data_IF_675254532589
#
_entry.id   IF_675254532589
#
_cell.length_a   1.000
_cell.length_b   1.000
_cell.length_c   1.000
_cell.angle_alpha   90.00
_cell.angle_beta   90.00
_cell.angle_gamma   90.00
#
_symmetry.space_group_name_H-M   'P 1'
#
loop_
_entity.id
_entity.type
_entity.pdbx_description
1 polymer ?
#
# COMPACT_ATOMS: atom_id res chain seq x y z
N UNK A 1 120.58 100.08 -56.18
CA UNK A 1 120.75 99.57 -57.58
C UNK A 1 120.12 98.38 -57.03
N UNK A 2 120.87 97.72 -56.10
CA UNK A 2 120.73 96.26 -55.22
C UNK A 2 119.64 96.01 -54.89
N UNK A 3 119.21 96.95 -53.46
CA UNK A 3 118.14 97.34 -52.78
C UNK A 3 116.74 97.39 -53.67
N UNK A 4 116.75 97.40 -54.91
CA UNK A 4 115.92 98.04 -55.61
C UNK A 4 115.21 96.24 -56.25
N UNK A 5 116.72 95.68 -56.83
CA UNK A 5 116.36 94.33 -57.27
C UNK A 5 116.13 93.56 -56.40
N UNK A 6 116.59 93.50 -54.94
CA UNK A 6 115.93 92.68 -54.08
C UNK A 6 114.27 92.73 -53.49
N UNK A 7 113.69 94.09 -53.67
CA UNK A 7 112.50 94.38 -53.27
C UNK A 7 112.07 93.83 -54.45
N UNK A 8 112.47 93.85 -55.92
CA UNK A 8 111.94 93.29 -56.79
C UNK A 8 111.67 91.64 -56.89
N UNK A 9 112.58 90.97 -56.12
CA UNK A 9 112.58 89.67 -56.56
C UNK A 9 111.81 89.30 -55.34
N UNK A 10 111.27 89.57 -54.01
CA UNK A 10 110.27 89.34 -53.24
C UNK A 10 108.70 90.13 -53.68
N UNK A 11 108.51 90.72 -54.56
CA UNK A 11 107.17 91.07 -54.82
C UNK A 11 107.36 89.82 -55.80
N UNK A 12 107.93 89.65 -56.54
CA UNK A 12 107.52 88.62 -57.92
C UNK A 12 107.54 86.54 -56.70
N UNK A 13 108.45 86.66 -55.58
CA UNK A 13 108.16 85.46 -54.85
C UNK A 13 106.63 85.52 -53.91
N UNK A 14 106.37 86.73 -53.80
CA UNK A 14 104.97 86.97 -53.06
C UNK A 14 103.73 86.82 -53.83
N UNK A 15 103.90 87.18 -55.67
CA UNK A 15 102.77 87.07 -56.32
C UNK A 15 102.95 85.82 -56.79
N UNK A 16 104.09 85.05 -56.48
CA UNK A 16 104.08 83.23 -56.58
C UNK A 16 103.19 82.50 -56.27
N UNK A 17 103.57 82.90 -54.53
CA UNK A 17 103.23 82.79 -53.29
C UNK A 17 101.36 82.62 -53.51
N UNK A 18 101.01 83.66 -53.68
CA UNK A 18 99.68 84.38 -53.77
C UNK A 18 99.31 83.51 -54.85
N UNK A 19 99.33 83.05 -56.22
CA UNK A 19 98.50 82.17 -57.81
C UNK A 19 98.81 81.01 -57.18
N UNK A 20 99.98 80.49 -56.30
CA UNK A 20 99.65 78.90 -55.69
C UNK A 20 98.25 79.14 -54.89
N UNK A 21 98.34 80.18 -53.58
CA UNK A 21 97.28 79.75 -52.36
C UNK A 21 96.10 80.22 -53.27
N UNK A 22 95.72 81.32 -54.50
CA UNK A 22 94.85 80.92 -55.06
C UNK A 22 94.38 79.34 -55.55
N UNK A 23 95.14 79.17 -56.79
CA UNK A 23 95.06 78.17 -56.85
C UNK A 23 94.46 76.72 -56.19
N UNK A 24 95.25 76.51 -54.79
CA UNK A 24 95.04 75.64 -54.06
C UNK A 24 93.42 75.93 -53.08
N UNK A 25 93.38 76.98 -52.87
CA UNK A 25 92.42 77.28 -52.56
C UNK A 25 90.70 77.12 -53.14
N UNK A 26 90.62 77.45 -55.14
CA UNK A 26 90.03 77.00 -56.29
C UNK A 26 89.55 75.53 -55.70
N UNK A 27 90.77 74.20 -56.08
CA UNK A 27 90.82 73.73 -55.92
C UNK A 27 89.87 72.77 -54.98
N UNK A 28 90.59 73.25 -53.58
CA UNK A 28 89.85 73.33 -52.53
C UNK A 28 88.33 73.28 -52.23
N UNK A 29 87.68 74.32 -52.68
CA UNK A 29 86.64 74.98 -52.93
C UNK A 29 85.20 73.92 -54.35
N UNK A 30 86.01 73.62 -54.91
CA UNK A 30 86.14 73.06 -56.05
C UNK A 30 85.57 71.20 -55.24
N UNK A 31 86.42 70.65 -54.41
CA UNK A 31 86.74 69.72 -54.01
C UNK A 31 85.28 69.41 -52.79
N UNK A 32 85.60 70.64 -51.81
CA UNK A 32 84.28 70.69 -50.87
C UNK A 32 83.05 70.45 -51.94
N UNK A 33 82.55 71.40 -52.95
CA UNK A 33 81.17 71.76 -53.43
C UNK A 33 80.86 70.23 -53.92
N UNK A 34 81.87 69.49 -54.59
CA UNK A 34 81.74 68.01 -55.30
C UNK A 34 81.46 66.72 -54.30
N UNK A 35 82.02 67.03 -52.75
CA UNK A 35 81.32 66.18 -51.59
C UNK A 35 80.57 66.57 -51.27
N UNK A 36 80.12 67.98 -51.20
CA UNK A 36 78.49 68.12 -50.22
C UNK A 36 77.44 67.94 -51.58
N UNK A 37 77.71 67.89 -52.78
CA UNK A 37 76.39 67.41 -53.77
C UNK A 37 76.79 65.69 -53.14
N UNK A 38 77.62 65.18 -53.10
CA UNK A 38 77.53 63.60 -52.83
C UNK A 38 77.06 63.54 -51.41
N UNK A 39 76.95 64.04 -50.53
CA UNK A 39 76.07 63.87 -49.29
C UNK A 39 74.93 64.03 -49.93
N UNK A 40 74.47 65.38 -50.57
CA UNK A 40 73.19 65.14 -50.68
C UNK A 40 72.06 64.38 -51.19
N UNK A 41 72.94 63.71 -51.92
CA UNK A 41 72.37 62.85 -53.40
C UNK A 41 72.14 61.54 -52.06
N UNK A 42 72.96 61.26 -51.25
CA UNK A 42 73.31 59.82 -50.31
C UNK A 42 72.39 60.29 -49.30
N UNK A 43 72.12 61.16 -48.92
CA UNK A 43 71.00 61.83 -47.69
C UNK A 43 69.95 61.82 -48.37
N UNK A 44 69.32 62.07 -49.70
CA UNK A 44 68.40 61.55 -50.47
C UNK A 44 67.68 60.31 -50.33
N UNK A 45 68.82 59.36 -50.60
CA UNK A 45 69.08 58.09 -51.15
C UNK A 45 68.94 57.55 -49.58
N UNK A 46 69.00 57.50 -48.71
CA UNK A 46 69.27 57.57 -47.15
C UNK A 46 67.22 57.53 -46.85
N UNK A 47 67.15 58.26 -47.04
CA UNK A 47 65.94 59.10 -46.73
C UNK A 47 64.77 58.12 -47.45
N UNK A 48 64.62 58.20 -48.87
CA UNK A 48 64.11 57.09 -49.44
C UNK A 48 63.98 55.42 -49.07
N UNK A 49 65.46 55.44 -48.95
CA UNK A 49 65.15 53.62 -48.04
C UNK A 49 64.68 53.57 -46.85
N UNK A 50 64.58 55.13 -45.92
CA UNK A 50 64.26 54.71 -44.45
C UNK A 50 62.81 54.77 -44.64
N UNK A 51 62.31 55.43 -45.67
CA UNK A 51 60.78 55.72 -45.92
C UNK A 51 59.55 54.42 -46.07
N UNK A 52 61.03 53.83 -47.21
CA UNK A 52 60.28 52.18 -47.83
C UNK A 52 60.81 51.21 -46.66
N UNK A 53 61.28 51.13 -45.76
CA UNK A 53 61.78 50.20 -44.20
C UNK A 53 60.18 50.67 -43.45
N UNK A 54 60.34 52.18 -43.29
CA UNK A 54 59.20 52.12 -42.23
C UNK A 54 57.54 51.52 -43.03
N UNK A 55 57.25 51.91 -44.31
CA UNK A 55 56.46 51.10 -44.85
C UNK A 55 55.88 49.58 -44.98
N UNK A 56 57.33 49.27 -45.09
CA UNK A 56 57.62 47.81 -45.08
C UNK A 56 57.34 47.08 -43.39
N UNK A 57 57.50 47.57 -42.45
CA UNK A 57 57.56 47.39 -41.02
C UNK A 57 56.16 47.74 -40.83
N UNK A 58 55.60 48.27 -41.47
CA UNK A 58 53.89 48.79 -41.29
C UNK A 58 53.08 47.64 -41.72
N UNK A 59 53.32 47.22 -42.90
CA UNK A 59 52.82 46.07 -43.51
C UNK A 59 52.96 44.62 -43.13
N UNK A 60 53.82 44.63 -42.29
CA UNK A 60 55.36 43.78 -41.93
C UNK A 60 53.59 43.23 -40.35
N UNK A 61 53.68 44.64 -39.64
CA UNK A 61 52.74 44.19 -38.47
C UNK A 61 51.62 44.10 -39.16
N UNK A 62 50.45 44.90 -39.41
CA UNK A 62 49.07 44.41 -40.31
C UNK A 62 48.91 42.43 -40.52
N UNK A 63 50.06 42.37 -41.87
CA UNK A 63 49.95 40.50 -42.03
C UNK A 63 49.74 39.63 -40.81
N UNK A 64 51.47 40.28 -39.26
CA UNK A 64 50.86 39.43 -38.40
C UNK A 64 49.60 39.72 -37.84
N UNK A 65 49.12 40.88 -37.51
CA UNK A 65 47.64 40.79 -36.74
C UNK A 65 46.72 39.79 -37.75
N UNK A 66 46.72 40.03 -38.95
CA UNK A 66 45.44 39.24 -40.34
C UNK A 66 46.08 37.89 -39.77
N UNK A 67 47.68 37.26 -40.07
CA UNK A 67 47.55 35.99 -39.40
C UNK A 67 47.33 35.08 -37.93
N UNK A 68 47.33 36.60 -37.32
CA UNK A 68 46.79 35.76 -35.87
C UNK A 68 44.96 35.92 -35.81
N UNK A 69 44.55 36.86 -36.58
CA UNK A 69 43.27 36.74 -36.39
C UNK A 69 42.49 35.25 -37.13
N UNK A 70 43.52 34.68 -38.10
CA UNK A 70 42.97 33.76 -38.80
C UNK A 70 43.41 32.80 -38.18
N UNK A 71 44.52 32.36 -37.83
CA UNK A 71 44.98 31.37 -36.49
C UNK A 71 43.27 31.58 -35.40
N UNK A 72 43.19 32.15 -34.87
CA UNK A 72 41.91 32.03 -33.64
C UNK A 72 40.79 31.99 -34.62
N UNK A 73 40.39 32.49 -35.50
CA UNK A 73 39.45 31.77 -36.34
C UNK A 73 38.77 30.62 -36.64
N UNK A 74 40.21 30.01 -37.61
CA UNK A 74 40.52 28.18 -37.64
C UNK A 74 40.55 27.39 -35.80
N UNK A 75 41.02 28.21 -35.04
CA UNK A 75 40.89 27.63 -33.28
C UNK A 75 39.29 27.41 -33.10
N UNK A 76 38.72 28.46 -33.16
CA UNK A 76 37.40 28.61 -32.90
C UNK A 76 36.27 27.78 -33.60
N UNK A 77 36.61 27.96 -35.27
CA UNK A 77 35.82 26.54 -36.33
C UNK A 77 35.96 25.26 -35.55
N UNK A 78 37.35 24.78 -35.20
CA UNK A 78 37.96 24.00 -35.31
C UNK A 78 36.77 23.42 -33.58
N UNK A 79 37.18 24.13 -32.22
CA UNK A 79 36.54 23.90 -31.14
C UNK A 79 34.77 23.80 -31.37
N UNK A 80 34.30 24.32 -32.02
CA UNK A 80 33.09 24.63 -32.15
C UNK A 80 32.59 23.29 -32.58
N UNK A 81 32.88 22.86 -33.91
CA UNK A 81 32.85 21.31 -34.62
C UNK A 81 32.51 20.43 -33.49
N UNK A 82 33.69 20.77 -32.67
CA UNK A 82 33.86 19.47 -31.56
C UNK A 82 32.90 19.40 -30.20
N UNK A 83 32.55 20.89 -30.37
CA UNK A 83 31.40 21.03 -29.16
C UNK A 83 29.98 20.46 -30.30
N UNK A 84 30.04 21.17 -31.41
CA UNK A 84 28.21 20.84 -31.67
C UNK A 84 28.45 19.12 -32.35
N UNK A 85 29.56 18.46 -32.18
CA UNK A 85 29.74 16.57 -31.96
C UNK A 85 29.14 16.12 -30.95
N UNK A 86 29.77 16.59 -29.67
CA UNK A 86 29.58 16.72 -28.86
C UNK A 86 28.25 16.74 -28.15
N UNK A 87 27.63 17.82 -28.28
CA UNK A 87 26.09 18.49 -28.11
C UNK A 87 25.10 16.94 -28.84
N UNK A 88 25.55 16.88 -30.47
CA UNK A 88 24.82 16.03 -30.77
C UNK A 88 24.60 14.73 -29.97
N UNK A 89 25.95 14.33 -29.79
CA UNK A 89 25.91 12.84 -29.38
C UNK A 89 25.01 12.92 -27.68
N UNK A 90 25.44 14.08 -26.76
CA UNK A 90 24.14 13.99 -25.41
C UNK A 90 23.13 14.25 -25.64
N UNK A 91 22.43 15.12 -27.18
CA UNK A 91 20.65 14.76 -27.21
C UNK A 91 20.97 13.51 -27.77
N UNK A 92 21.09 12.54 -28.31
CA UNK A 92 20.84 11.51 -28.51
C UNK A 92 20.80 10.36 -27.42
N UNK A 93 21.85 10.50 -26.65
CA UNK A 93 21.79 9.76 -25.36
C UNK A 93 20.46 10.62 -24.58
N UNK A 94 20.05 11.64 -24.49
CA UNK A 94 19.18 12.08 -23.57
C UNK A 94 17.59 11.50 -24.00
N UNK A 95 17.52 11.67 -25.58
CA UNK A 95 16.42 10.97 -25.80
C UNK A 95 15.76 9.48 -25.68
N UNK A 96 17.07 8.54 -25.55
CA UNK A 96 17.01 7.28 -25.54
C UNK A 96 16.75 7.16 -23.99
N UNK A 97 17.38 7.93 -22.79
CA UNK A 97 16.63 8.26 -21.31
C UNK A 97 15.31 8.50 -21.41
N UNK A 98 15.06 9.72 -22.26
CA UNK A 98 13.49 9.92 -21.80
C UNK A 98 12.57 8.80 -22.62
N UNK A 99 12.89 8.11 -23.47
CA UNK A 99 12.28 6.57 -23.75
C UNK A 99 12.27 5.75 -22.60
N UNK A 100 13.22 5.39 -22.22
CA UNK A 100 13.53 4.44 -20.88
C UNK A 100 12.76 4.80 -19.57
N UNK A 101 12.54 6.12 -19.25
CA UNK A 101 12.11 6.59 -18.44
C UNK A 101 10.89 6.06 -18.56
N UNK A 102 10.18 6.34 -19.84
CA UNK A 102 8.83 6.46 -20.52
C UNK A 102 8.19 5.04 -20.24
N UNK A 103 8.94 4.44 -20.43
CA UNK A 103 9.08 2.78 -20.83
C UNK A 103 8.60 2.55 -19.25
N UNK A 104 9.65 2.75 -18.25
CA UNK A 104 9.58 2.52 -16.83
C UNK A 104 8.44 2.75 -16.41
N UNK A 105 8.21 3.65 -16.50
CA UNK A 105 6.79 4.73 -16.01
C UNK A 105 5.46 3.83 -16.64
N UNK A 106 5.20 3.70 -17.70
CA UNK A 106 4.37 2.68 -18.00
C UNK A 106 3.92 1.03 -17.42
N UNK A 107 5.35 0.06 -17.06
CA UNK A 107 5.58 -0.80 -16.37
C UNK A 107 5.41 -0.42 -15.10
N UNK A 108 5.92 0.57 -14.24
CA UNK A 108 5.32 0.86 -13.03
C UNK A 108 4.45 1.14 -12.80
N UNK A 109 3.54 1.88 -13.55
CA UNK A 109 1.76 2.04 -13.43
C UNK A 109 1.38 0.83 -13.61
N UNK A 110 1.45 -0.45 -14.11
CA UNK A 110 0.97 -1.45 -14.54
C UNK A 110 1.05 -2.50 -13.31
N UNK A 111 2.68 -2.31 -12.54
CA UNK A 111 2.57 -3.07 -11.30
C UNK A 111 1.49 -2.45 -10.17
N UNK A 112 1.85 -0.83 -10.70
CA UNK A 112 0.74 -0.41 -8.84
C UNK A 112 -0.60 -0.79 -9.36
N UNK A 113 -1.48 -0.99 -11.06
CA UNK A 113 -2.74 -2.00 -10.83
C UNK A 113 -2.77 -2.78 -10.47
N UNK A 114 -1.53 -3.38 -10.87
CA UNK A 114 -1.93 -5.50 -10.25
C UNK A 114 -2.30 -5.41 -8.63
N UNK A 115 -0.48 -4.63 -8.28
CA UNK A 115 -0.87 -4.61 -6.43
C UNK A 115 -2.59 -4.07 -5.80
N UNK A 116 -2.79 -3.12 -6.60
CA UNK A 116 -4.14 -2.57 -6.30
C UNK A 116 -5.80 -3.53 -5.88
N UNK A 117 -5.40 -4.43 -7.27
CA UNK A 117 -6.55 -5.69 -7.67
C UNK A 117 -5.86 -6.83 -6.68
N UNK A 118 -4.44 -6.70 -6.07
CA UNK A 118 -4.20 -7.94 -4.81
C UNK A 118 -4.68 -7.45 -3.39
N UNK A 119 -4.72 -6.39 -3.00
CA UNK A 119 -4.97 -5.67 -1.83
C UNK A 119 -6.66 -5.53 -2.05
N UNK A 120 -7.22 -5.28 -2.97
CA UNK A 120 -8.75 -5.65 -3.32
C UNK A 120 -9.18 -6.86 -2.59
N UNK A 121 -8.57 -7.97 -3.39
CA UNK A 121 -8.44 -9.57 -3.34
C UNK A 121 -8.37 -9.67 -2.20
N UNK A 122 -7.38 -9.09 -1.08
CA UNK A 122 -7.00 -9.21 0.54
C UNK A 122 -7.86 -9.14 1.19
N UNK A 123 -8.31 -7.83 1.05
CA UNK A 123 -9.35 -6.97 1.90
C UNK A 123 -10.71 -7.89 1.50
N UNK A 124 -11.03 -8.67 0.35
CA UNK A 124 -12.63 -9.31 0.29
C UNK A 124 -12.19 -10.72 1.49
N UNK A 125 -11.08 -11.43 1.02
CA UNK A 125 -10.99 -12.63 1.81
C UNK A 125 -10.65 -12.03 3.24
N UNK A 126 -10.18 -11.31 3.69
CA UNK A 126 -10.67 -10.66 5.29
C UNK A 126 -11.48 -10.57 5.80
N UNK A 127 -12.20 -10.17 5.20
CA UNK A 127 -13.96 -9.98 5.29
C UNK A 127 -14.46 -11.49 5.44
N UNK A 128 -14.37 -11.93 4.44
CA UNK A 128 -15.17 -13.53 4.16
C UNK A 128 -14.26 -13.80 5.06
N UNK A 129 -13.09 -14.44 6.03
CA UNK A 129 -12.88 -15.16 6.65
C UNK A 129 -13.28 -14.29 8.01
N UNK A 130 -13.22 -13.41 8.06
CA UNK A 130 -14.12 -12.84 9.67
C UNK A 130 -15.51 -13.16 9.62
N UNK A 131 -16.07 -12.89 8.73
CA UNK A 131 -17.76 -14.03 8.56
C UNK A 131 -17.48 -15.03 9.08
N UNK A 132 -16.82 -16.27 8.34
CA UNK A 132 -17.34 -17.40 8.95
C UNK A 132 -16.39 -17.83 10.02
N UNK A 133 -15.58 -16.74 10.66
CA UNK A 133 -14.70 -16.92 12.00
C UNK A 133 -16.42 -17.02 13.00
N UNK A 134 -17.00 -15.81 12.97
CA UNK A 134 -18.50 -15.40 13.52
C UNK A 134 -19.19 -16.76 13.36
N UNK A 135 -19.84 -17.14 12.53
CA UNK A 135 -20.25 -17.88 11.92
C UNK A 135 -19.67 -19.35 13.05
N UNK A 136 -18.57 -19.63 12.51
CA UNK A 136 -18.24 -21.06 13.62
C UNK A 136 -18.12 -20.44 15.17
N UNK A 137 -17.98 -19.07 15.74
CA UNK A 137 -18.46 -19.45 16.87
C UNK A 137 -19.11 -19.21 17.69
N UNK A 138 -20.59 -18.68 16.59
CA UNK A 138 -21.98 -19.06 17.10
C UNK A 138 -22.46 -20.49 16.97
N UNK A 139 -21.99 -21.44 16.18
CA UNK A 139 -21.71 -22.40 16.00
C UNK A 139 -21.45 -23.25 17.36
N UNK A 140 -20.30 -23.00 17.49
CA UNK A 140 -19.91 -23.56 19.41
C UNK A 140 -20.99 -23.06 20.20
N UNK A 141 -20.90 -22.12 20.64
CA UNK A 141 -22.19 -21.28 21.69
C UNK A 141 -23.24 -21.93 21.43
N UNK A 142 -23.86 -22.24 20.74
CA UNK A 142 -25.24 -22.82 20.78
C UNK A 142 -24.72 -24.43 20.29
N UNK A 143 -24.18 -25.17 19.83
CA UNK A 143 -23.34 -26.57 20.91
C UNK A 143 -23.68 -26.53 22.19
N UNK A 144 -22.80 -25.68 22.19
CA UNK A 144 -22.68 -25.90 23.94
C UNK A 144 -23.96 -25.36 24.67
N UNK A 145 -24.79 -24.60 24.52
CA UNK A 145 -26.11 -24.36 24.77
C UNK A 145 -26.82 -25.61 24.70
N UNK A 146 -26.96 -26.26 23.51
CA UNK A 146 -27.69 -27.66 23.66
C UNK A 146 -27.40 -28.89 24.15
N UNK A 147 -25.58 -29.17 24.66
CA UNK A 147 -25.11 -29.60 24.81
C UNK A 147 -25.54 -29.64 26.75
N UNK A 148 -25.60 -28.87 27.04
CA UNK A 148 -25.71 -27.74 28.38
C UNK A 148 -27.01 -28.16 28.85
N UNK A 149 -27.91 -28.36 28.34
CA UNK A 149 -30.14 -28.38 27.73
C UNK A 149 -29.43 -30.20 28.30
N UNK A 150 -28.96 -30.37 27.24
CA UNK A 150 -29.60 -32.07 26.79
C UNK A 150 -29.07 -32.94 28.10
N UNK A 151 -27.65 -32.37 29.21
CA UNK A 151 -27.19 -32.67 30.77
C UNK A 151 -28.30 -32.12 31.68
N UNK A 152 -28.69 -31.22 31.37
CA UNK A 152 -29.96 -30.77 32.33
C UNK A 152 -31.57 -31.82 32.32
N UNK A 153 -31.74 -31.90 31.26
CA UNK A 153 -32.53 -33.06 30.49
C UNK A 153 -32.45 -34.61 31.15
N UNK A 154 -31.01 -34.83 31.06
CA UNK A 154 -30.70 -36.22 31.29
C UNK A 154 -30.87 -36.24 32.93
N UNK A 155 -30.85 -34.98 33.80
CA UNK A 155 -30.94 -34.99 34.94
C UNK A 155 -31.98 -35.47 35.89
N UNK A 156 -32.89 -34.52 35.23
CA UNK A 156 -34.06 -34.19 35.85
C UNK A 156 -34.84 -35.79 35.11
N UNK A 157 -34.70 -36.57 34.05
CA UNK A 157 -34.72 -37.71 33.28
C UNK A 157 -34.90 -38.84 34.49
N UNK A 158 -33.44 -38.36 34.97
CA UNK A 158 -32.98 -39.67 36.18
C UNK A 158 -34.00 -39.50 37.28
N UNK A 159 -33.94 -37.86 37.98
CA UNK A 159 -34.74 -38.50 38.87
C UNK A 159 -36.21 -38.61 39.02
N UNK A 160 -36.86 -38.00 37.61
CA UNK A 160 -37.98 -38.84 37.67
C UNK A 160 -38.30 -40.05 37.20
N UNK A 161 -37.11 -40.90 37.00
CA UNK A 161 -37.11 -42.77 37.06
C UNK A 161 -37.23 -42.47 38.40
N UNK A 162 -36.52 -42.27 39.20
CA UNK A 162 -35.91 -42.82 40.54
C UNK A 162 -37.19 -42.49 41.31
N UNK A 163 -37.85 -41.43 41.20
CA UNK A 163 -39.33 -41.36 41.92
C UNK A 163 -40.38 -42.31 41.77
N UNK A 164 -40.02 -43.02 39.98
CA UNK A 164 -41.52 -43.94 39.57
C UNK A 164 -41.42 -45.23 40.00
N UNK A 165 -39.82 -45.46 40.18
CA UNK A 165 -39.64 -46.80 41.08
C UNK A 165 -39.96 -46.53 42.66
N UNK A 166 -39.11 -45.50 43.09
CA UNK A 166 -40.00 -45.56 44.19
C UNK A 166 -41.55 -45.83 44.53
N UNK A 167 -42.20 -45.16 43.91
CA UNK A 167 -43.97 -45.07 43.56
C UNK A 167 -44.40 -46.27 43.35
N UNK A 168 -43.99 -47.01 42.72
CA UNK A 168 -44.12 -48.55 41.85
C UNK A 168 -43.95 -49.34 43.07
N UNK A 169 -42.66 -48.75 43.56
CA UNK A 169 -42.43 -50.30 44.79
C UNK A 169 -43.22 -50.13 46.26
N UNK A 170 -43.64 -48.45 46.30
CA UNK A 170 -44.48 -48.33 47.39
C UNK A 170 -46.01 -49.01 47.05
N UNK A 171 -46.51 -49.04 45.91
CA UNK A 171 -47.55 -49.43 45.14
C UNK A 171 -48.08 -51.13 45.52
N UNK A 172 -46.95 -51.18 45.20
CA UNK A 172 -46.95 -52.83 45.22
C UNK A 172 -46.88 -53.31 46.61
N UNK A 173 -45.91 -52.51 47.93
CA UNK A 173 -46.23 -52.69 48.94
C UNK A 173 -47.62 -52.93 49.68
N UNK A 174 -48.16 -51.68 49.30
CA UNK A 174 -49.96 -51.49 49.13
C UNK A 174 -50.93 -52.67 48.59
N UNK A 175 -50.07 -52.87 47.35
CA UNK A 175 -51.33 -54.44 46.90
C UNK A 175 -50.80 -55.23 47.55
N UNK A 176 -49.35 -55.66 47.90
CA UNK A 176 -49.35 -56.94 48.95
C UNK A 176 -50.15 -57.08 50.13
N UNK A 177 -50.20 -55.23 51.47
CA UNK A 177 -50.42 -55.59 52.62
C UNK A 177 -52.29 -55.58 52.52
N UNK A 178 -52.53 -55.22 51.32
CA UNK A 178 -53.96 -55.53 50.66
C UNK A 178 -54.76 -57.09 50.51
N UNK A 179 -53.61 -57.54 49.87
CA UNK A 179 -53.47 -58.70 49.11
C UNK A 179 -53.29 -60.06 50.80
N UNK A 180 -52.61 -59.75 51.87
CA UNK A 180 -52.46 -59.95 53.28
C UNK A 180 -53.61 -59.58 54.02
N UNK A 181 -53.99 -58.54 53.93
CA UNK A 181 -55.87 -58.16 54.46
C UNK A 181 -56.66 -58.95 54.43
N UNK A 182 -57.14 -59.05 52.97
CA UNK A 182 -58.21 -59.45 52.42
C UNK A 182 -58.34 -61.31 52.57
N UNK A 183 -57.02 -62.14 52.40
CA UNK A 183 -56.73 -63.16 52.21
C UNK A 183 -56.28 -64.07 53.76
N UNK A 184 -55.52 -63.28 54.44
CA UNK A 184 -54.78 -63.93 55.34
C UNK A 184 -56.17 -63.87 56.65
N UNK A 185 -57.25 -63.84 56.42
CA UNK A 185 -58.29 -63.62 57.70
C UNK A 185 -58.65 -65.48 57.93
N UNK A 186 -58.75 -66.21 58.45
CA UNK A 186 -58.80 -67.39 59.03
C UNK A 186 -60.17 -67.44 58.78
N UNK A 187 -60.16 -68.39 57.61
CA UNK A 187 -61.31 -68.78 56.40
C UNK A 187 -61.75 -68.74 55.21
N UNK A 188 -60.77 -67.90 54.23
CA UNK A 188 -60.70 -67.61 52.88
C UNK A 188 -59.82 -68.31 52.43
N UNK A 189 -60.15 -69.44 51.09
CA UNK A 189 -59.65 -69.45 50.38
C UNK A 189 -58.40 -68.72 50.02
N UNK A 190 -57.03 -69.04 49.32
CA UNK A 190 -56.53 -68.69 48.23
C UNK A 190 -56.67 -68.33 46.78
N UNK A 191 -57.18 -67.39 46.37
CA UNK A 191 -57.60 -67.18 44.62
C UNK A 191 -55.74 -67.04 44.34
N UNK A 192 -55.73 -67.51 43.72
CA UNK A 192 -54.54 -68.14 43.04
C UNK A 192 -55.18 -67.64 41.50
N UNK A 193 -55.75 -66.87 41.19
CA UNK A 193 -56.35 -66.09 40.24
C UNK A 193 -56.03 -64.72 40.11
N UNK A 194 -55.78 -63.71 39.03
CA UNK A 194 -55.58 -62.86 39.14
C UNK A 194 -57.49 -62.13 38.57
N UNK A 195 -57.69 -61.22 39.82
CA UNK A 195 -59.08 -60.94 39.84
C UNK A 195 -58.83 -59.60 39.03
N UNK A 196 -60.01 -59.96 37.40
CA UNK A 196 -60.22 -58.69 36.68
C UNK A 196 -61.10 -57.68 37.24
N UNK A 197 -60.70 -56.57 36.95
CA UNK A 197 -61.69 -55.11 36.48
C UNK A 197 -62.98 -55.97 36.57
N UNK A 198 -63.40 -56.76 35.62
CA UNK A 198 -64.46 -57.31 35.49
C UNK A 198 -65.29 -58.10 36.54
N UNK A 199 -64.45 -58.61 37.10
CA UNK A 199 -64.73 -60.25 38.07
C UNK A 199 -64.98 -58.42 39.47
N UNK A 200 -64.23 -57.85 39.78
CA UNK A 200 -65.13 -56.60 40.92
C UNK A 200 -66.17 -55.85 40.17
N UNK A 201 -66.09 -55.37 39.13
CA UNK A 201 -67.55 -55.14 38.61
C UNK A 201 -68.80 -56.22 38.19
N UNK A 202 -68.83 -57.60 38.42
CA UNK A 202 -69.67 -58.10 38.75
C UNK A 202 -70.03 -58.70 39.83
N UNK A 203 -68.89 -58.44 40.92
CA UNK A 203 -69.30 -58.81 42.35
C UNK A 203 -70.08 -57.89 42.44
N UNK A 204 -69.85 -56.06 42.58
CA UNK A 204 -70.41 -54.98 42.81
C UNK A 204 -72.03 -54.98 42.00
N UNK A 205 -72.05 -55.53 40.92
CA UNK A 205 -73.12 -55.68 40.35
C UNK A 205 -74.40 -56.78 41.15
N UNK A 206 -73.73 -57.61 41.59
CA UNK A 206 -74.29 -58.72 42.15
C UNK A 206 -74.82 -57.85 43.52
N UNK A 207 -73.74 -57.56 44.28
CA UNK A 207 -74.31 -57.08 45.64
C UNK A 207 -75.60 -56.06 45.56
N UNK A 208 -75.33 -55.43 44.35
CA UNK A 208 -77.13 -54.35 43.98
C UNK A 208 -78.09 -55.24 44.05
N UNK A 209 -77.71 -55.74 43.25
CA UNK A 209 -79.08 -56.64 42.39
C UNK A 209 -79.68 -57.75 44.18
N UNK A 210 -78.75 -58.65 44.65
CA UNK A 210 -79.47 -58.70 45.87
C UNK A 210 -79.81 -58.20 46.94
N UNK A 211 -79.03 -56.86 47.14
CA UNK A 211 -79.65 -55.48 48.34
C UNK A 211 -81.46 -55.06 47.29
N UNK A 212 -81.12 -55.37 45.95
CA UNK A 212 -82.40 -54.64 45.47
C UNK A 212 -83.66 -55.62 45.48
N UNK A 213 -83.44 -57.22 45.61
CA UNK A 213 -84.11 -58.71 45.35
C UNK A 213 -84.29 -58.50 47.34
N UNK A 214 -83.84 -58.26 47.74
CA UNK A 214 -83.76 -57.78 49.55
C UNK A 214 -84.93 -56.98 49.87
N UNK A 215 -84.55 -56.25 49.24
CA UNK A 215 -85.32 -54.63 49.33
C UNK A 215 -87.16 -54.60 48.69
N UNK A 216 -87.05 -55.84 48.02
CA UNK A 216 -88.55 -55.94 47.36
C UNK A 216 -88.65 -56.87 47.90
N UNK A 217 -88.46 -58.02 48.38
CA UNK A 217 -88.96 -58.86 49.07
C UNK A 217 -89.29 -58.36 51.12
N UNK A 218 -88.48 -57.25 51.62
CA UNK A 218 -89.40 -56.95 52.22
C UNK A 218 -90.35 -56.16 52.27
N UNK A 219 -90.19 -55.76 50.97
CA UNK A 219 -91.97 -54.95 50.77
C UNK A 219 -93.23 -55.70 50.50
N UNK A 220 -92.32 -56.80 49.46
CA UNK A 220 -93.64 -58.06 49.74
C UNK A 220 -93.93 -58.64 50.91
N UNK A 221 -93.30 -58.64 52.50
CA UNK A 221 -93.34 -59.22 53.33
C UNK A 221 -94.20 -58.18 53.74
N UNK A 222 -94.45 -56.56 53.77
CA UNK A 222 -95.37 -55.78 53.98
C UNK A 222 -94.37 -54.88 55.32
N UNK A 223 -93.03 -54.77 55.30
CA UNK A 223 -92.41 -53.81 56.12
C UNK A 223 -92.42 -52.58 55.39
N UNK A 224 -92.39 -51.81 55.74
CA UNK A 224 -92.22 -50.66 55.47
C UNK A 224 -90.85 -50.14 55.49
N UNK A 225 -90.26 -50.18 54.39
CA UNK A 225 -89.11 -49.82 54.22
C UNK A 225 -89.05 -48.46 52.89
N UNK A 226 -87.75 -47.72 53.48
CA UNK A 226 -87.30 -46.04 52.79
C UNK A 226 -86.69 -45.84 51.42
N UNK A 227 -87.10 -45.30 50.09
CA UNK A 227 -86.88 -45.65 49.21
C UNK A 227 -85.51 -45.51 48.95
N UNK A 228 -85.12 -46.58 48.25
CA UNK A 228 -83.79 -46.47 47.63
C UNK A 228 -83.28 -45.78 46.69
N UNK A 229 -83.25 -44.37 46.62
CA UNK A 229 -82.18 -43.37 45.99
C UNK A 229 -82.29 -42.30 46.51
N UNK A 230 -81.03 -41.52 47.23
CA UNK A 230 -81.13 -39.94 47.01
C UNK A 230 -79.04 -39.76 47.27
N UNK A 231 -78.35 -40.23 46.20
CA UNK A 231 -76.69 -39.31 46.67
C UNK A 231 -75.91 -39.85 44.91
N UNK A 232 -76.53 -38.55 44.44
CA UNK A 232 -75.85 -38.07 43.55
C UNK A 232 -74.95 -37.00 43.34
N UNK A 233 -73.45 -37.20 44.15
CA UNK A 233 -72.86 -36.72 43.94
C UNK A 233 -72.13 -36.94 42.55
N UNK A 234 -72.69 -35.12 42.28
CA UNK A 234 -72.02 -34.75 40.90
C UNK A 234 -70.50 -33.97 41.28
N UNK A 235 -69.45 -34.53 40.86
CA UNK A 235 -67.90 -33.80 40.81
C UNK A 235 -67.47 -32.39 40.95
N UNK A 236 -66.60 -32.11 41.48
CA UNK A 236 -66.10 -30.83 41.82
C UNK A 236 -65.30 -30.41 40.84
N UNK A 237 -65.53 -29.95 39.60
CA UNK A 237 -65.05 -29.54 38.44
C UNK A 237 -64.49 -27.78 38.40
N UNK A 238 -63.54 -27.85 38.67
CA UNK A 238 -62.16 -26.61 38.65
C UNK A 238 -61.71 -26.46 37.75
N UNK A 239 -62.17 -25.25 37.42
CA UNK A 239 -61.94 -24.89 36.11
C UNK A 239 -60.33 -24.39 36.08
N UNK A 240 -60.16 -24.79 34.25
CA UNK A 240 -58.84 -24.08 33.87
C UNK A 240 -59.18 -22.58 33.30
N UNK A 241 -57.97 -21.84 33.70
CA UNK A 241 -57.38 -20.82 33.36
C UNK A 241 -57.35 -20.71 32.19
N UNK A 242 -57.99 -19.62 31.04
CA UNK A 242 -57.23 -18.95 30.12
C UNK A 242 -56.50 -18.07 30.02
N UNK A 243 -55.33 -17.91 29.35
CA UNK A 243 -54.26 -17.37 29.06
C UNK A 243 -54.08 -17.19 28.16
N UNK A 244 -54.47 -15.74 27.07
CA UNK A 244 -54.34 -14.71 26.60
C UNK A 244 -53.25 -15.02 25.61
N UNK A 245 -53.46 -15.02 24.10
CA UNK A 245 -52.91 -14.77 23.40
C UNK A 245 -52.84 -13.60 22.73
N UNK A 246 -51.08 -12.54 22.66
CA UNK A 246 -51.30 -11.27 22.89
C UNK A 246 -51.00 -11.52 21.02
N UNK A 247 -51.50 -10.86 20.32
CA UNK A 247 -51.03 -9.78 19.04
C UNK A 247 -49.74 -9.14 19.43
#
# INVERSE_FOLDING_TARGET
MAQLEEYEQVIQDFQAELESTRTRYSLATGAILSLQRQVDFQESQLQKVSMENELLQTELRERKQQLQAMTDKFSNIREDKKQQEMAGLTEKDNLILRQQVWELEQELAKREHTISEFDAKVSQLQVQLSQSQKLLQRQQQLQEEAHSKTETVQQAEQQARVALESAQSRLERLRNKIIQATFSTLGTKSLATEISDNDILDALQRIISERTDYYNQLKQKGVKVPPLQQSEISSSASKPKKATASK
#
